data_IF_189464751760
#
_entry.id   IF_189464751760
#
_cell.length_a   1.000
_cell.length_b   1.000
_cell.length_c   1.000
_cell.angle_alpha   90.00
_cell.angle_beta   90.00
_cell.angle_gamma   90.00
#
_symmetry.space_group_name_H-M   'P 1'
#
loop_
_entity.id
_entity.type
_entity.pdbx_description
1 polymer ?
#
# COMPACT_ATOMS: atom_id res chain seq x y z
N UNK A 1 18.48 -61.57 12.60
CA UNK A 1 17.33 -61.32 12.39
C UNK A 1 16.50 -60.94 13.36
N UNK A 2 16.56 -59.32 13.88
CA UNK A 2 15.59 -59.44 15.07
C UNK A 2 15.25 -57.62 14.53
N UNK A 3 14.06 -58.35 14.20
CA UNK A 3 13.24 -56.56 13.47
C UNK A 3 12.74 -56.01 15.07
N UNK A 4 13.18 -55.23 15.25
CA UNK A 4 12.95 -54.07 16.30
C UNK A 4 11.15 -53.39 15.79
N UNK A 5 10.30 -53.33 15.80
CA UNK A 5 9.25 -53.40 15.84
C UNK A 5 9.05 -51.81 16.10
N UNK A 6 9.44 -50.96 15.99
CA UNK A 6 9.56 -49.54 16.25
C UNK A 6 7.98 -48.73 16.18
N UNK A 7 7.45 -48.99 17.10
CA UNK A 7 6.02 -48.82 17.23
C UNK A 7 6.06 -47.59 17.12
N UNK A 8 5.23 -46.91 15.92
CA UNK A 8 5.00 -45.45 15.43
C UNK A 8 4.21 -45.41 16.72
N UNK A 9 4.42 -44.52 17.25
CA UNK A 9 3.02 -43.73 18.17
C UNK A 9 2.14 -42.88 17.11
N UNK A 10 1.14 -43.70 17.29
CA UNK A 10 -0.43 -43.44 16.39
C UNK A 10 -0.81 -42.02 16.56
N UNK A 11 -0.32 -41.04 15.86
CA UNK A 11 -1.49 -40.19 16.74
C UNK A 11 -2.90 -40.22 16.70
N UNK A 12 -3.39 -39.27 18.22
CA UNK A 12 -4.83 -40.03 18.14
C UNK A 12 -5.65 -39.44 17.06
N UNK A 13 -6.62 -39.74 16.97
CA UNK A 13 -7.39 -39.30 15.66
C UNK A 13 -8.51 -38.15 15.60
N UNK A 14 -7.91 -37.06 15.00
CA UNK A 14 -8.52 -35.50 15.61
C UNK A 14 -9.85 -35.30 14.26
N UNK A 15 -11.06 -34.69 15.29
CA UNK A 15 -11.68 -34.10 14.41
C UNK A 15 -11.81 -32.69 14.64
N UNK A 16 -12.01 -31.90 13.17
CA UNK A 16 -12.31 -30.47 12.75
C UNK A 16 -13.69 -29.95 12.92
N UNK A 17 -13.78 -29.10 13.67
CA UNK A 17 -15.29 -28.49 13.66
C UNK A 17 -15.73 -27.58 12.35
N UNK A 18 -16.41 -27.92 11.76
CA UNK A 18 -16.98 -27.45 10.69
C UNK A 18 -18.23 -26.19 10.69
N UNK A 19 -18.42 -26.09 11.94
CA UNK A 19 -19.70 -24.69 11.91
C UNK A 19 -19.35 -23.94 13.30
N UNK A 20 -19.83 -22.37 13.21
CA UNK A 20 -19.55 -21.57 14.30
C UNK A 20 -20.52 -22.12 15.11
N UNK A 21 -19.87 -21.92 16.53
CA UNK A 21 -21.05 -22.24 17.63
C UNK A 21 -21.45 -23.74 18.23
N UNK A 22 -20.59 -25.16 17.40
CA UNK A 22 -20.99 -26.34 17.22
C UNK A 22 -21.12 -26.41 19.27
N UNK A 23 -21.86 -27.10 19.47
CA UNK A 23 -22.08 -27.83 20.82
C UNK A 23 -21.54 -28.74 21.34
N UNK A 24 -20.27 -28.82 22.26
CA UNK A 24 -19.99 -30.03 23.09
C UNK A 24 -20.75 -30.36 24.37
N UNK A 25 -21.00 -31.47 24.15
CA UNK A 25 -22.17 -31.40 25.61
C UNK A 25 -21.97 -32.73 26.38
N UNK A 26 -22.23 -32.66 27.43
CA UNK A 26 -22.18 -34.03 28.56
C UNK A 26 -22.27 -35.26 28.28
N UNK A 27 -22.99 -35.43 27.10
CA UNK A 27 -23.50 -36.85 26.24
C UNK A 27 -24.24 -37.26 25.74
N UNK A 28 -23.83 -38.31 24.47
CA UNK A 28 -24.44 -38.06 23.11
C UNK A 28 -26.00 -38.08 23.13
N UNK A 29 -26.70 -37.31 23.43
CA UNK A 29 -27.86 -36.89 23.26
C UNK A 29 -27.96 -34.82 23.32
N UNK A 30 -28.98 -34.90 22.28
CA UNK A 30 -28.91 -33.56 22.11
C UNK A 30 -29.89 -32.74 23.65
N UNK A 31 -30.30 -32.94 24.60
CA UNK A 31 -30.59 -32.93 25.78
C UNK A 31 -30.19 -33.05 26.61
N UNK A 32 -29.00 -33.64 26.83
CA UNK A 32 -27.55 -33.31 27.71
C UNK A 32 -26.94 -31.96 27.33
N UNK A 33 -26.86 -31.50 29.02
CA UNK A 33 -26.46 -29.95 29.20
C UNK A 33 -24.99 -29.91 28.02
N UNK A 34 -25.05 -28.36 27.48
CA UNK A 34 -23.78 -28.11 26.82
C UNK A 34 -22.76 -27.45 28.02
N UNK A 35 -21.61 -28.02 27.72
CA UNK A 35 -20.37 -27.62 28.35
C UNK A 35 -19.59 -27.28 27.89
N UNK A 36 -19.33 -26.95 26.45
CA UNK A 36 -18.84 -25.88 25.97
C UNK A 36 -19.50 -25.54 24.12
N UNK A 37 -18.68 -24.34 24.26
CA UNK A 37 -19.42 -23.87 22.69
C UNK A 37 -18.31 -23.90 21.92
N UNK A 38 -17.87 -24.23 20.56
CA UNK A 38 -17.04 -24.50 19.93
C UNK A 38 -16.88 -23.79 18.72
N UNK A 39 -15.73 -23.56 18.21
CA UNK A 39 -15.38 -22.44 17.41
C UNK A 39 -15.57 -23.48 15.80
N UNK A 40 -15.72 -22.99 14.76
CA UNK A 40 -15.22 -23.21 13.32
C UNK A 40 -14.09 -23.14 12.97
N UNK A 41 -13.45 -24.31 13.04
CA UNK A 41 -11.83 -24.66 13.08
C UNK A 41 -10.72 -25.02 14.42
N UNK A 42 -12.01 -25.41 15.14
CA UNK A 42 -10.87 -25.89 16.62
C UNK A 42 -11.32 -27.22 16.06
N UNK A 43 -9.33 -28.26 16.82
CA UNK A 43 -9.60 -29.28 16.53
C UNK A 43 -9.63 -30.15 17.71
N UNK A 44 -10.38 -31.22 17.83
CA UNK A 44 -10.55 -31.94 19.45
C UNK A 44 -10.01 -33.61 19.19
N UNK A 45 -9.56 -34.18 20.21
CA UNK A 45 -8.76 -35.19 19.83
C UNK A 45 -10.14 -36.15 19.80
N UNK A 46 -10.59 -37.03 18.98
CA UNK A 46 -11.68 -38.26 18.96
C UNK A 46 -10.98 -39.35 19.58
N UNK A 47 -11.88 -39.85 20.76
CA UNK A 47 -11.98 -40.71 21.62
C UNK A 47 -12.23 -42.07 21.14
N UNK A 48 -13.80 -41.81 21.35
CA UNK A 48 -14.52 -42.88 20.98
C UNK A 48 -15.87 -42.34 20.16
N UNK A 49 -16.67 -43.22 19.65
CA UNK A 49 -17.94 -43.15 18.50
C UNK A 49 -18.95 -42.94 19.51
N UNK A 50 -20.13 -43.05 19.94
CA UNK A 50 -21.45 -43.58 20.10
C UNK A 50 -22.48 -42.76 19.32
N UNK A 51 -23.65 -43.43 18.64
CA UNK A 51 -24.77 -42.90 18.07
C UNK A 51 -24.06 -41.66 16.96
N UNK A 52 -24.76 -40.86 16.96
CA UNK A 52 -24.69 -39.66 15.98
C UNK A 52 -23.39 -39.01 16.59
N UNK A 53 -22.52 -39.44 17.69
CA UNK A 53 -21.55 -38.26 18.09
C UNK A 53 -20.09 -39.09 18.21
N UNK A 54 -19.08 -38.10 18.11
CA UNK A 54 -17.51 -38.22 18.55
C UNK A 54 -17.39 -37.56 20.05
N UNK A 55 -17.16 -38.45 20.64
CA UNK A 55 -16.59 -38.03 21.81
C UNK A 55 -15.37 -37.57 21.72
N UNK A 56 -14.74 -36.75 22.40
CA UNK A 56 -13.90 -35.59 21.97
C UNK A 56 -13.55 -35.23 23.61
N UNK A 57 -11.88 -34.79 23.12
CA UNK A 57 -11.12 -34.32 24.09
C UNK A 57 -10.77 -32.81 23.64
N UNK A 58 -11.25 -31.92 24.26
CA UNK A 58 -10.42 -30.30 24.16
C UNK A 58 -9.72 -30.44 24.77
N UNK A 59 -8.32 -30.39 24.01
CA UNK A 59 -6.92 -29.65 24.86
C UNK A 59 -6.94 -28.63 25.61
N UNK A 60 -7.74 -27.49 24.75
CA UNK A 60 -7.73 -26.13 25.33
C UNK A 60 -8.66 -25.85 26.63
N UNK A 61 -9.69 -26.51 26.52
CA UNK A 61 -10.51 -26.28 27.41
C UNK A 61 -9.89 -27.32 29.10
N UNK A 62 -9.48 -28.53 28.71
CA UNK A 62 -8.88 -29.92 29.23
C UNK A 62 -10.31 -30.15 29.87
N UNK A 63 -11.12 -30.46 28.96
CA UNK A 63 -12.49 -31.00 28.90
C UNK A 63 -12.74 -31.79 27.64
N UNK A 64 -13.37 -33.41 27.97
CA UNK A 64 -14.09 -33.60 27.46
C UNK A 64 -15.59 -33.95 27.43
N UNK A 65 -16.25 -34.13 26.21
CA UNK A 65 -17.63 -34.04 25.86
C UNK A 65 -17.87 -34.75 24.80
N UNK A 66 -18.87 -34.94 24.21
CA UNK A 66 -19.82 -35.54 22.78
C UNK A 66 -19.81 -34.13 21.78
N UNK A 67 -19.73 -34.74 20.62
CA UNK A 67 -20.28 -33.27 19.23
C UNK A 67 -20.62 -34.17 18.22
N UNK A 68 -21.84 -33.74 17.88
CA UNK A 68 -22.52 -34.46 16.59
C UNK A 68 -22.11 -34.15 15.55
N UNK A 69 -21.75 -35.71 14.84
CA UNK A 69 -20.75 -35.98 13.62
C UNK A 69 -21.29 -34.91 12.43
N UNK A 70 -22.20 -34.45 12.33
CA UNK A 70 -23.03 -33.48 11.30
C UNK A 70 -21.86 -32.24 11.35
N UNK A 71 -21.43 -31.76 13.15
CA UNK A 71 -21.07 -30.70 13.09
C UNK A 71 -19.36 -30.26 12.98
N UNK A 72 -18.68 -31.95 12.93
CA UNK A 72 -17.70 -31.81 12.60
C UNK A 72 -17.10 -33.14 12.28
N UNK A 73 -15.55 -32.97 11.32
CA UNK A 73 -15.51 -34.32 10.20
C UNK A 73 -13.92 -34.90 10.94
N UNK A 74 -13.78 -36.05 11.09
CA UNK A 74 -12.66 -36.45 10.80
C UNK A 74 -11.40 -35.94 10.30
N UNK A 75 -10.06 -35.51 10.57
CA UNK A 75 -9.42 -34.54 10.09
C UNK A 75 -8.23 -35.90 9.09
N UNK A 76 -7.95 -35.21 8.12
CA UNK A 76 -7.29 -36.28 7.30
C UNK A 76 -5.83 -36.14 7.79
N UNK A 77 -5.06 -37.36 7.52
CA UNK A 77 -3.88 -37.48 7.89
C UNK A 77 -3.12 -38.01 6.74
N UNK A 78 -3.32 -37.46 5.65
CA UNK A 78 -2.76 -37.17 4.34
C UNK A 78 -2.22 -35.49 4.11
N UNK A 79 -0.96 -35.56 3.42
CA UNK A 79 -0.77 -33.84 2.86
C UNK A 79 -1.19 -34.01 1.97
N UNK A 80 -1.51 -34.43 0.77
CA UNK A 80 -2.25 -34.50 -0.33
C UNK A 80 -3.81 -33.88 -0.28
N UNK A 81 -4.22 -34.57 0.66
CA UNK A 81 -5.55 -34.63 0.90
C UNK A 81 -5.96 -33.41 1.74
N UNK A 82 -5.26 -33.02 2.99
CA UNK A 82 -5.54 -31.74 3.22
C UNK A 82 -4.99 -30.19 2.98
N UNK A 83 -4.26 -30.57 1.70
CA UNK A 83 -3.83 -29.26 0.73
C UNK A 83 -5.18 -28.89 -0.34
N UNK A 84 -5.57 -30.15 -0.75
CA UNK A 84 -6.93 -30.45 -1.26
C UNK A 84 -8.54 -29.56 -0.89
N UNK A 85 -8.52 -30.43 0.58
CA UNK A 85 -9.56 -29.55 1.74
C UNK A 85 -9.47 -27.48 1.75
N UNK A 86 -7.66 -27.41 1.99
CA UNK A 86 -7.40 -26.18 2.06
C UNK A 86 -8.39 -24.96 1.12
N UNK A 87 -7.81 -26.12 -0.27
CA UNK A 87 -8.10 -25.47 -1.80
C UNK A 87 -9.37 -24.68 -1.57
N UNK A 88 -9.72 -25.75 -1.17
CA UNK A 88 -12.06 -25.66 -1.54
C UNK A 88 -12.25 -24.51 -0.53
N UNK A 89 -11.59 -24.34 0.72
CA UNK A 89 -12.03 -23.62 1.96
C UNK A 89 -11.60 -22.39 1.97
N UNK A 90 -10.42 -22.24 0.98
CA UNK A 90 -9.87 -20.54 0.89
C UNK A 90 -10.86 -19.66 0.04
N UNK A 91 -11.84 -20.08 -0.99
CA UNK A 91 -12.27 -19.01 -1.27
C UNK A 91 -13.84 -18.51 -0.61
N UNK A 92 -13.79 -19.09 0.59
CA UNK A 92 -15.24 -19.06 1.15
C UNK A 92 -15.14 -18.14 2.44
N UNK A 93 -15.97 -17.16 3.16
CA UNK A 93 -16.30 -16.25 3.57
C UNK A 93 -16.34 -17.29 4.72
N UNK A 94 -15.92 -16.36 5.63
CA UNK A 94 -16.09 -16.84 6.94
C UNK A 94 -15.05 -18.43 7.17
N UNK A 95 -14.42 -18.92 6.41
CA UNK A 95 -13.62 -20.29 6.29
C UNK A 95 -12.37 -19.54 7.07
N UNK A 96 -12.15 -18.91 7.74
CA UNK A 96 -10.49 -18.47 7.90
C UNK A 96 -10.62 -19.44 9.16
N UNK A 97 -10.92 -19.89 10.22
CA UNK A 97 -10.60 -20.92 11.29
C UNK A 97 -10.55 -22.12 10.71
N UNK A 98 -11.23 -22.22 9.58
CA UNK A 98 -11.40 -23.94 8.95
C UNK A 98 -9.35 -23.56 8.41
N UNK A 99 -9.31 -22.93 7.57
CA UNK A 99 -8.16 -22.77 6.58
C UNK A 99 -6.87 -22.63 7.36
N UNK A 100 -6.78 -22.31 8.45
CA UNK A 100 -5.70 -21.97 9.54
C UNK A 100 -5.65 -23.93 10.20
N UNK A 101 -6.49 -24.06 10.14
CA UNK A 101 -6.87 -25.74 11.06
C UNK A 101 -5.84 -26.92 9.79
N UNK A 102 -6.41 -26.19 8.57
CA UNK A 102 -6.16 -27.22 7.56
C UNK A 102 -4.46 -27.19 7.07
N UNK A 103 -4.08 -26.14 7.18
CA UNK A 103 -2.72 -25.64 7.05
C UNK A 103 -1.69 -25.89 8.47
N UNK A 104 -2.22 -26.16 9.43
CA UNK A 104 -1.28 -26.30 10.61
C UNK A 104 -1.47 -28.22 10.21
N UNK A 105 -2.32 -28.81 10.24
CA UNK A 105 -2.57 -29.94 9.81
C UNK A 105 -1.59 -30.51 8.81
N UNK A 106 -1.82 -30.23 7.23
CA UNK A 106 -0.91 -30.31 6.34
C UNK A 106 0.35 -29.90 6.75
N UNK A 107 0.88 -28.62 7.78
CA UNK A 107 2.35 -28.89 8.24
C UNK A 107 3.13 -29.10 9.22
N UNK A 108 1.78 -30.55 9.73
CA UNK A 108 1.91 -31.29 10.90
C UNK A 108 2.48 -32.71 9.73
N UNK A 109 1.68 -33.00 9.15
CA UNK A 109 1.44 -34.30 8.03
C UNK A 109 2.88 -34.45 7.02
N UNK A 110 2.94 -33.04 6.36
CA UNK A 110 3.91 -32.76 4.95
C UNK A 110 5.31 -33.18 5.36
N UNK A 111 6.19 -33.94 4.61
CA UNK A 111 7.82 -34.06 5.05
C UNK A 111 8.88 -32.90 4.42
N UNK A 112 9.39 -33.09 5.37
CA UNK A 112 9.83 -31.89 4.88
C UNK A 112 10.36 -31.37 4.38
N UNK A 113 10.83 -32.12 2.81
CA UNK A 113 11.43 -32.12 1.60
C UNK A 113 10.03 -31.43 0.55
N UNK A 114 8.53 -31.66 1.17
CA UNK A 114 7.70 -31.39 0.51
C UNK A 114 6.96 -30.04 1.10
N UNK A 115 7.65 -29.46 2.37
CA UNK A 115 7.31 -28.12 2.67
C UNK A 115 8.51 -27.21 2.27
N UNK A 116 9.39 -27.77 2.15
CA UNK A 116 10.61 -27.00 1.28
C UNK A 116 10.31 -26.74 -0.57
N UNK A 117 9.06 -27.24 -0.80
CA UNK A 117 9.03 -27.21 -2.54
C UNK A 117 7.69 -26.23 -2.20
N UNK A 118 7.17 -26.10 -3.41
CA UNK A 118 6.14 -25.72 -3.64
C UNK A 118 4.89 -25.75 -3.40
N UNK A 119 4.41 -27.14 -2.59
CA UNK A 119 3.28 -27.11 -1.58
C UNK A 119 3.59 -26.35 -0.46
N UNK A 120 4.77 -26.92 -0.13
CA UNK A 120 4.91 -25.94 0.94
C UNK A 120 4.34 -24.14 0.95
N UNK A 121 5.19 -23.49 0.03
CA UNK A 121 5.11 -21.98 -0.41
C UNK A 121 3.73 -21.99 -0.62
N UNK A 122 2.88 -22.76 -1.08
CA UNK A 122 1.28 -22.54 -1.35
C UNK A 122 0.59 -22.61 -0.01
N UNK A 123 1.10 -23.56 0.98
CA UNK A 123 0.04 -23.40 2.48
C UNK A 123 0.62 -22.35 3.15
N UNK A 124 1.79 -21.90 2.92
CA UNK A 124 2.40 -20.33 3.48
C UNK A 124 1.42 -19.57 3.23
N UNK A 125 1.16 -19.17 1.89
CA UNK A 125 0.91 -18.57 1.17
C UNK A 125 -1.09 -18.21 1.32
N UNK A 126 -0.87 -19.54 1.47
CA UNK A 126 -2.71 -19.75 2.02
C UNK A 126 -2.59 -19.10 3.51
N UNK A 127 -1.77 -19.40 4.59
CA UNK A 127 -2.06 -19.42 5.43
C UNK A 127 -1.15 -17.68 6.11
N UNK A 128 -0.66 -16.59 5.18
CA UNK A 128 -0.79 -15.33 5.18
C UNK A 128 -2.01 -14.72 4.90
N UNK A 129 -2.62 -15.13 3.47
CA UNK A 129 -4.02 -14.63 3.04
C UNK A 129 -4.95 -15.11 3.91
N UNK A 130 -5.28 -15.91 4.72
CA UNK A 130 -5.63 -16.30 5.95
C UNK A 130 -5.40 -14.70 7.12
N UNK A 131 -4.42 -15.07 7.22
CA UNK A 131 -3.66 -13.73 8.34
C UNK A 131 -4.28 -12.36 7.76
N UNK A 132 -4.15 -12.13 6.46
CA UNK A 132 -4.75 -10.73 6.23
C UNK A 132 -6.47 -10.61 6.25
N UNK A 133 -6.94 -11.68 5.57
CA UNK A 133 -8.51 -11.53 6.21
C UNK A 133 -8.97 -11.38 7.39
N UNK A 134 -8.56 -12.43 8.22
CA UNK A 134 -8.05 -11.97 9.86
C UNK A 134 -7.70 -10.20 10.37
N UNK A 135 -6.78 -9.93 9.84
CA UNK A 135 -6.42 -8.88 9.96
C UNK A 135 -7.94 -7.48 9.46
N UNK A 136 -8.19 -7.82 8.68
CA UNK A 136 -8.91 -6.90 7.96
C UNK A 136 -11.15 -6.92 8.50
N UNK A 137 -10.82 -8.47 9.00
CA UNK A 137 -12.03 -8.79 9.22
C UNK A 137 -13.00 -7.29 10.17
N UNK A 138 -13.68 -6.87 10.13
CA UNK A 138 -14.32 -5.97 11.07
C UNK A 138 -15.67 -6.10 12.08
N UNK A 139 -16.17 -7.98 11.33
CA UNK A 139 -17.49 -8.28 12.08
C UNK A 139 -17.18 -8.76 13.54
N UNK A 140 -17.76 -8.82 14.72
CA UNK A 140 -17.76 -9.18 15.94
C UNK A 140 -17.33 -10.48 16.48
N UNK A 141 -16.82 -11.16 15.25
CA UNK A 141 -16.26 -12.66 15.17
C UNK A 141 -14.36 -12.39 15.19
N UNK A 142 -14.22 -11.60 14.76
CA UNK A 142 -12.85 -11.28 15.03
C UNK A 142 -12.10 -11.44 16.24
N UNK A 143 -12.21 -10.90 17.41
CA UNK A 143 -11.54 -11.38 18.61
C UNK A 143 -11.32 -13.02 18.75
N UNK A 144 -12.76 -13.65 18.33
CA UNK A 144 -12.48 -15.15 18.46
C UNK A 144 -11.52 -15.80 17.05
N UNK A 145 -11.44 -15.20 16.00
CA UNK A 145 -10.42 -15.73 15.08
C UNK A 145 -8.89 -14.96 15.22
N UNK A 146 -8.60 -13.42 15.77
CA UNK A 146 -7.61 -13.53 16.42
C UNK A 146 -6.84 -14.11 17.33
N UNK A 147 -7.30 -14.82 18.31
CA UNK A 147 -7.47 -15.96 19.03
C UNK A 147 -7.16 -17.45 18.93
N UNK A 148 -8.07 -17.50 17.35
CA UNK A 148 -7.90 -18.80 17.04
C UNK A 148 -6.37 -19.04 16.05
N UNK A 149 -6.31 -17.62 15.40
CA UNK A 149 -4.80 -17.39 14.71
C UNK A 149 -3.54 -17.06 15.95
N UNK A 150 -3.30 -17.14 17.25
CA UNK A 150 -2.80 -16.78 17.54
C UNK A 150 -2.00 -18.31 18.08
N UNK A 151 -2.80 -19.36 18.52
CA UNK A 151 -2.66 -20.41 18.04
C UNK A 151 -1.89 -21.45 17.41
N UNK A 152 -2.53 -20.65 16.19
CA UNK A 152 -1.37 -21.58 15.01
C UNK A 152 0.14 -20.28 14.51
N UNK A 153 -0.19 -19.57 15.69
CA UNK A 153 1.40 -18.88 15.66
C UNK A 153 1.30 -17.96 14.74
N UNK A 154 0.46 -17.18 14.28
CA UNK A 154 0.03 -16.13 13.62
C UNK A 154 -0.10 -14.72 14.22
N UNK A 155 0.96 -13.89 14.70
CA UNK A 155 0.81 -12.39 14.77
C UNK A 155 0.40 -11.04 14.06
N UNK A 156 -0.14 -10.63 15.03
CA UNK A 156 -1.22 -9.08 14.19
C UNK A 156 -0.32 -7.63 15.33
N UNK A 157 0.15 -6.76 14.11
CA UNK A 157 0.21 -5.76 15.09
C UNK A 157 -0.59 -4.55 14.71
N UNK A 158 -0.57 -3.48 15.81
CA UNK A 158 -1.24 -2.53 15.55
C UNK A 158 -0.72 -1.12 15.32
N UNK A 159 -1.17 -0.37 13.74
CA UNK A 159 -0.71 0.85 13.84
C UNK A 159 -1.42 1.89 13.67
N UNK A 160 -1.46 3.01 14.38
CA UNK A 160 -1.88 4.15 14.78
C UNK A 160 -1.69 5.13 13.25
N UNK A 161 -2.89 5.30 12.98
CA UNK A 161 -3.50 6.48 11.18
C UNK A 161 -3.37 7.50 11.31
N UNK A 162 -3.05 8.34 10.41
CA UNK A 162 -3.11 9.80 10.71
C UNK A 162 -4.70 10.55 10.82
N UNK A 163 -5.90 9.55 10.72
CA UNK A 163 -6.87 10.03 11.16
C UNK A 163 -7.72 9.10 12.82
N UNK A 164 -6.81 8.94 13.02
CA UNK A 164 -6.52 8.70 14.52
C UNK A 164 -7.32 7.08 14.81
N UNK A 165 -7.95 6.82 13.69
CA UNK A 165 -7.96 5.18 13.68
C UNK A 165 -6.57 3.83 13.77
N UNK A 166 -7.16 2.94 14.07
CA UNK A 166 -5.79 1.77 14.38
C UNK A 166 -6.29 0.59 13.67
N UNK A 167 -5.22 0.57 12.57
CA UNK A 167 -5.15 -0.61 11.51
C UNK A 167 -4.61 -1.61 12.15
N UNK A 168 -4.92 -3.02 12.22
CA UNK A 168 -4.19 -4.27 12.52
C UNK A 168 -3.93 -4.75 11.47
N UNK A 169 -2.57 -4.84 11.41
CA UNK A 169 -2.01 -6.04 10.31
C UNK A 169 -1.41 -7.37 10.49
N UNK A 170 -1.71 -7.81 10.04
CA UNK A 170 -0.80 -9.62 9.90
C UNK A 170 0.84 -9.18 9.79
N UNK A 171 2.03 -10.08 11.00
CA UNK A 171 3.09 -9.45 11.00
C UNK A 171 3.65 -10.58 9.54
N UNK A 172 3.21 -11.04 9.00
CA UNK A 172 3.50 -11.53 7.73
C UNK A 172 4.79 -12.71 7.58
N UNK A 173 4.71 -13.16 8.71
CA UNK A 173 5.72 -14.32 8.80
C UNK A 173 5.73 -15.15 7.85
N UNK A 174 4.43 -15.69 7.05
CA UNK A 174 4.32 -16.31 6.32
C UNK A 174 4.64 -16.50 4.89
N UNK A 175 4.44 -15.08 4.47
CA UNK A 175 4.89 -14.43 3.78
C UNK A 175 6.79 -14.14 3.27
N UNK A 176 6.84 -14.01 4.30
CA UNK A 176 8.60 -14.23 4.14
C UNK A 176 9.09 -15.63 3.80
N UNK A 177 8.54 -16.40 4.50
CA UNK A 177 8.52 -17.95 4.18
C UNK A 177 8.19 -18.02 2.80
N UNK A 178 7.38 -17.98 2.30
CA UNK A 178 6.95 -17.77 0.52
C UNK A 178 8.19 -17.34 -0.20
N UNK A 179 8.08 -15.83 0.25
CA UNK A 179 9.53 -15.22 -0.89
C UNK A 179 10.86 -16.12 -0.70
N UNK A 180 11.15 -16.51 0.89
CA UNK A 180 12.02 -17.84 0.49
C UNK A 180 12.25 -19.12 0.07
N UNK A 181 11.00 -19.55 -0.45
CA UNK A 181 10.95 -20.73 -1.01
C UNK A 181 10.68 -20.58 -2.37
N UNK A 182 10.92 -21.63 -3.35
CA UNK A 182 10.70 -21.72 -4.32
C UNK A 182 9.08 -21.59 -4.79
N UNK A 183 8.16 -21.07 -5.69
CA UNK A 183 6.72 -21.13 -5.98
C UNK A 183 6.40 -20.14 -7.13
N UNK A 184 5.20 -20.18 -7.35
CA UNK A 184 4.43 -19.57 -8.37
C UNK A 184 4.51 -18.02 -8.45
N UNK A 185 5.06 -16.96 -9.49
CA UNK A 185 5.28 -15.62 -9.66
C UNK A 185 3.89 -15.49 -9.20
N UNK A 186 2.70 -15.79 -9.14
CA UNK A 186 1.53 -14.97 -8.59
C UNK A 186 1.71 -15.04 -7.00
N UNK A 187 2.17 -16.00 -6.37
CA UNK A 187 2.46 -16.31 -4.88
C UNK A 187 3.50 -15.47 -4.32
N UNK A 188 4.47 -15.27 -5.02
CA UNK A 188 5.71 -14.45 -4.66
C UNK A 188 4.99 -12.91 -4.72
N UNK A 189 4.39 -12.59 -6.00
CA UNK A 189 3.93 -10.91 -5.91
C UNK A 189 2.93 -11.10 -4.72
N UNK A 190 1.77 -12.05 -4.62
CA UNK A 190 1.29 -11.62 -3.45
C UNK A 190 1.58 -11.20 -2.07
N UNK A 191 2.48 -11.94 -1.80
CA UNK A 191 3.49 -11.93 -0.36
C UNK A 191 3.83 -10.53 -0.30
N UNK A 192 4.49 -10.36 -1.94
CA UNK A 192 5.56 -8.99 -1.43
C UNK A 192 4.37 -7.94 -1.67
N UNK A 193 3.50 -7.50 -1.87
CA UNK A 193 2.35 -6.83 -1.71
C UNK A 193 2.05 -6.65 -0.34
N UNK A 194 1.70 -7.74 0.46
CA UNK A 194 0.92 -7.83 1.56
C UNK A 194 2.06 -7.52 2.44
N UNK A 195 3.02 -7.46 2.32
CA UNK A 195 4.35 -7.29 3.31
C UNK A 195 4.55 -5.81 3.31
N UNK A 196 4.32 -5.04 2.38
CA UNK A 196 4.98 -3.48 2.18
C UNK A 196 3.40 -2.85 2.05
N UNK A 197 2.37 -3.59 2.68
CA UNK A 197 1.09 -2.65 2.66
C UNK A 197 0.76 -1.14 2.98
N UNK A 198 0.46 -0.03 2.31
CA UNK A 198 0.79 1.32 3.12
C UNK A 198 0.37 1.78 4.34
N UNK A 199 -0.80 1.23 4.48
CA UNK A 199 -1.67 1.39 5.93
C UNK A 199 -1.01 0.40 7.02
N UNK A 200 -0.11 -0.59 6.76
CA UNK A 200 0.35 -1.32 7.99
C UNK A 200 2.01 -0.62 8.01
N UNK A 201 1.82 0.92 8.48
CA UNK A 201 2.68 1.58 8.92
C UNK A 201 2.59 2.82 9.71
N UNK A 202 3.12 2.86 10.83
CA UNK A 202 2.84 3.85 11.96
C UNK A 202 2.81 5.58 11.67
N UNK A 203 1.85 6.26 11.78
CA UNK A 203 1.87 7.46 11.37
C UNK A 203 2.30 8.69 12.14
N UNK A 204 3.44 7.90 13.18
CA UNK A 204 3.95 8.86 13.90
C UNK A 204 5.79 8.01 13.81
N UNK A 205 5.80 7.49 12.80
CA UNK A 205 7.70 7.25 12.52
C UNK A 205 8.07 8.49 12.29
N UNK A 206 9.29 8.64 12.43
CA UNK A 206 10.57 9.84 12.91
C UNK A 206 10.83 9.34 10.87
N UNK A 207 11.17 10.55 10.53
CA UNK A 207 11.59 10.53 8.89
C UNK A 207 12.70 9.51 8.68
N UNK A 208 13.27 8.92 9.75
CA UNK A 208 14.32 8.24 9.68
C UNK A 208 14.03 6.49 9.25
N UNK A 209 13.15 6.53 9.88
CA UNK A 209 11.84 5.30 10.22
C UNK A 209 11.49 4.76 8.60
N UNK A 210 11.17 5.82 8.59
CA UNK A 210 9.88 6.32 7.25
C UNK A 210 11.10 5.33 6.17
N UNK A 211 12.38 6.34 5.82
CA UNK A 211 13.34 6.06 4.96
C UNK A 211 13.86 4.45 4.82
N UNK A 212 14.32 3.82 6.13
CA UNK A 212 14.63 2.60 6.52
C UNK A 212 13.22 1.53 6.23
N UNK A 213 12.57 1.94 6.43
CA UNK A 213 10.99 0.72 6.16
C UNK A 213 11.07 1.14 4.32
N UNK A 214 10.99 2.37 4.32
CA UNK A 214 11.06 2.14 2.38
C UNK A 214 11.49 1.53 1.80
N UNK A 215 13.44 1.93 2.20
CA UNK A 215 14.33 0.30 1.51
C UNK A 215 14.23 -0.50 2.03
N UNK A 216 13.69 -1.21 2.87
CA UNK A 216 13.31 -2.85 3.59
C UNK A 216 12.12 -3.07 2.00
N UNK A 217 10.91 -2.19 1.86
CA UNK A 217 10.23 -2.28 1.19
C UNK A 217 10.57 -2.81 -0.37
N UNK A 218 11.25 -1.31 -0.94
CA UNK A 218 11.83 -1.54 -2.10
C UNK A 218 12.63 -2.81 -2.00
N UNK A 219 13.19 -3.74 -1.63
CA UNK A 219 14.06 -4.65 -1.17
C UNK A 219 12.87 -5.74 -1.41
N UNK A 220 11.95 -6.34 -0.42
CA UNK A 220 10.79 -7.07 -0.74
C UNK A 220 10.03 -7.12 -2.17
N UNK A 221 9.90 -5.80 -2.97
CA UNK A 221 9.11 -5.92 -3.66
C UNK A 221 10.38 -6.29 -5.18
N UNK A 222 11.01 -6.24 -4.87
CA UNK A 222 12.31 -6.87 -5.73
C UNK A 222 12.31 -8.54 -6.21
N UNK A 223 11.43 -8.84 -4.60
CA UNK A 223 11.34 -10.10 -4.95
C UNK A 223 10.27 -10.92 -5.54
N UNK A 224 9.55 -9.97 -5.81
CA UNK A 224 7.99 -10.37 -6.51
C UNK A 224 8.79 -10.11 -8.16
N UNK A 225 8.68 -10.87 -8.92
CA UNK A 225 9.03 -11.81 -10.81
C UNK A 225 7.70 -10.55 -11.20
N UNK A 226 7.73 -9.58 -12.41
CA UNK A 226 6.69 -9.54 -13.29
C UNK A 226 6.44 -10.37 -14.35
N UNK A 227 7.25 -11.45 -14.62
CA UNK A 227 7.51 -12.48 -15.48
C UNK A 227 6.18 -13.21 -15.11
N UNK A 228 5.71 -13.80 -15.98
CA UNK A 228 4.21 -14.82 -15.71
C UNK A 228 3.32 -14.56 -14.53
N UNK A 229 3.15 -12.97 -14.40
CA UNK A 229 2.18 -12.45 -13.74
C UNK A 229 0.98 -12.30 -14.65
N UNK A 230 -0.63 -11.83 -14.83
CA UNK A 230 -1.44 -11.66 -15.68
C UNK A 230 -0.78 -9.99 -15.67
N UNK A 231 -1.54 -9.29 -16.20
CA UNK A 231 -1.94 -7.81 -16.37
C UNK A 231 -2.42 -7.14 -15.03
N UNK A 232 -3.10 -7.77 -14.97
CA UNK A 232 -3.62 -6.84 -13.51
C UNK A 232 -3.32 -7.17 -12.49
N UNK A 233 -1.96 -8.19 -12.46
CA UNK A 233 -1.33 -8.61 -11.63
C UNK A 233 -0.07 -7.68 -10.77
N UNK A 234 0.09 -7.99 -12.70
CA UNK A 234 1.93 -7.24 -12.45
C UNK A 234 1.13 -5.60 -12.56
N UNK A 235 0.78 -4.81 -12.56
CA UNK A 235 -0.49 -3.83 -12.31
C UNK A 235 -0.10 -3.16 -10.97
N UNK A 236 -0.40 -4.21 -9.69
CA UNK A 236 -0.62 -4.01 -8.50
C UNK A 236 1.00 -3.99 -8.07
N UNK A 237 1.70 -4.38 -8.43
CA UNK A 237 3.04 -4.88 -8.43
C UNK A 237 3.93 -3.53 -8.75
N UNK A 238 3.61 -2.99 -9.86
CA UNK A 238 3.96 -1.89 -10.45
C UNK A 238 3.50 -0.61 -9.69
N UNK A 239 2.42 -0.52 -9.68
CA UNK A 239 1.65 0.37 -8.83
C UNK A 239 2.71 0.59 -7.37
N UNK A 240 2.73 -0.72 -6.70
CA UNK A 240 3.69 -0.61 -5.22
C UNK A 240 4.93 -0.13 -5.06
N UNK A 241 5.58 -0.69 -6.44
CA UNK A 241 6.80 -0.55 -6.65
C UNK A 241 7.28 1.18 -7.24
N UNK A 242 6.68 1.83 -7.83
CA UNK A 242 6.56 3.17 -8.34
C UNK A 242 5.89 4.14 -7.09
N UNK A 243 5.25 3.61 -6.15
CA UNK A 243 4.88 4.11 -5.25
C UNK A 243 6.12 4.41 -4.09
N UNK A 244 6.52 3.27 -4.09
CA UNK A 244 8.05 3.24 -2.86
C UNK A 244 8.96 4.03 -3.74
N UNK A 245 9.47 3.76 -4.85
CA UNK A 245 10.44 4.66 -5.46
C UNK A 245 10.14 5.88 -5.47
N UNK A 246 9.02 6.44 -5.88
CA UNK A 246 8.72 7.89 -5.37
C UNK A 246 8.60 8.27 -4.22
N UNK A 247 8.45 7.52 -3.04
CA UNK A 247 9.00 7.89 -1.66
C UNK A 247 10.34 8.20 -1.37
N UNK A 248 10.92 7.18 -1.65
CA UNK A 248 12.74 6.94 -1.31
C UNK A 248 13.44 8.30 -2.42
N UNK A 249 12.80 8.38 -3.72
CA UNK A 249 13.35 9.47 -4.18
C UNK A 249 13.30 11.09 -3.94
N UNK A 250 12.03 11.22 -3.24
CA UNK A 250 11.36 12.09 -2.78
C UNK A 250 12.55 12.20 -1.31
N UNK A 251 12.69 11.43 -0.02
CA UNK A 251 13.70 11.31 1.05
C UNK A 251 15.26 11.74 0.95
N UNK A 252 15.72 11.25 -0.55
CA UNK A 252 17.41 11.01 -0.71
C UNK A 252 17.94 11.97 -1.49
N UNK A 253 16.92 13.05 -1.96
CA UNK A 253 17.52 13.54 -3.40
C UNK A 253 17.77 13.18 -4.89
N UNK A 254 16.76 11.85 -4.95
CA UNK A 254 17.80 10.63 -5.82
C UNK A 254 16.95 10.65 -7.25
N UNK A 255 17.54 11.16 -8.26
CA UNK A 255 16.64 11.52 -9.73
C UNK A 255 16.44 9.85 -10.41
N UNK A 256 17.54 9.14 -9.88
CA UNK A 256 17.56 7.54 -10.52
C UNK A 256 16.10 7.26 -10.02
N UNK A 257 16.07 6.97 -8.54
CA UNK A 257 14.85 6.40 -8.15
C UNK A 257 13.43 7.20 -8.25
N UNK A 258 13.66 8.51 -8.90
CA UNK A 258 12.62 9.49 -9.52
C UNK A 258 11.89 8.53 -11.06
N UNK A 259 13.30 8.65 -11.99
CA UNK A 259 12.92 8.10 -13.08
C UNK A 259 12.47 6.20 -13.12
N UNK A 260 13.15 6.06 -11.79
CA UNK A 260 12.37 4.27 -11.87
C UNK A 260 11.16 4.18 -11.31
N UNK A 261 10.67 5.27 -10.18
CA UNK A 261 9.35 5.22 -10.35
C UNK A 261 8.48 6.23 -11.68
N UNK A 262 8.77 6.41 -12.31
CA UNK A 262 7.99 7.01 -13.77
C UNK A 262 8.56 5.99 -14.88
N UNK A 263 8.92 4.81 -14.74
CA UNK A 263 9.20 4.16 -15.31
C UNK A 263 8.47 2.70 -15.27
N UNK A 264 8.18 2.60 -14.75
CA UNK A 264 7.32 1.84 -13.43
C UNK A 264 5.83 2.08 -13.70
N UNK A 265 5.47 3.14 -13.30
CA UNK A 265 4.59 4.23 -13.53
C UNK A 265 3.68 4.06 -15.35
N UNK A 266 4.39 4.34 -15.87
CA UNK A 266 4.47 4.05 -17.50
C UNK A 266 4.28 2.65 -18.21
N UNK A 267 4.83 1.93 -17.31
CA UNK A 267 4.19 0.00 -17.48
C UNK A 267 3.12 -0.18 -17.43
N UNK A 268 2.37 0.67 -16.17
CA UNK A 268 0.63 0.16 -16.16
C UNK A 268 -0.13 0.06 -17.52
N UNK A 269 -1.07 -0.90 -17.11
CA UNK A 269 -2.21 -1.26 -18.54
C UNK A 269 -3.72 -0.59 -17.45
N UNK A 270 -3.70 0.82 -18.21
CA UNK A 270 -4.99 1.46 -17.43
C UNK A 270 -6.66 0.48 -17.88
N UNK A 271 -6.82 -0.27 -18.60
CA UNK A 271 -7.75 -1.22 -18.75
C UNK A 271 -7.96 -2.40 -17.89
N UNK A 272 -6.75 -2.80 -16.95
CA UNK A 272 -6.36 -3.89 -16.24
C UNK A 272 -6.27 -3.15 -14.88
N UNK A 273 -6.74 -2.15 -15.21
CA UNK A 273 -7.08 -1.84 -13.52
C UNK A 273 -8.39 -1.97 -13.09
N UNK A 274 -8.12 -2.84 -11.89
CA UNK A 274 -10.32 -3.17 -11.13
C UNK A 274 -10.67 -1.73 -10.25
N UNK A 275 -11.69 -1.88 -10.26
CA UNK A 275 -12.04 -0.74 -9.23
C UNK A 275 -11.84 -0.53 -8.09
N UNK A 276 -11.58 -1.53 -7.64
CA UNK A 276 -11.09 -1.84 -6.10
C UNK A 276 -9.93 -1.38 -6.22
N UNK A 277 -8.72 -1.19 -6.67
CA UNK A 277 -7.19 -0.78 -7.15
C UNK A 277 -7.04 0.81 -7.50
N UNK A 278 -8.64 1.53 -7.83
CA UNK A 278 -8.32 2.86 -8.20
C UNK A 278 -8.23 3.72 -7.05
N UNK A 279 -8.23 3.67 -5.89
CA UNK A 279 -7.20 4.21 -4.35
C UNK A 279 -6.29 4.64 -4.60
N UNK A 280 -5.03 3.18 -4.72
CA UNK A 280 -3.85 3.16 -5.01
C UNK A 280 -3.54 3.57 -6.12
N UNK A 281 -4.03 3.53 -7.38
CA UNK A 281 -3.84 3.64 -8.58
C UNK A 281 -3.89 5.78 -8.34
N UNK A 282 -4.70 6.43 -8.08
CA UNK A 282 -4.21 7.43 -7.62
C UNK A 282 -3.93 8.12 -6.98
N UNK A 283 -3.22 7.33 -5.94
CA UNK A 283 -2.61 7.47 -4.43
C UNK A 283 -0.82 7.65 -5.22
N UNK A 284 -0.70 5.99 -6.29
CA UNK A 284 0.44 6.17 -6.90
C UNK A 284 0.74 7.48 -7.93
N UNK A 285 -0.41 7.09 -8.49
CA UNK A 285 -0.05 8.75 -9.70
C UNK A 285 0.26 10.24 -9.36
N UNK A 286 -0.49 10.31 -8.17
CA UNK A 286 -0.39 11.63 -6.64
C UNK A 286 1.22 11.81 -6.57
N UNK A 287 2.39 10.35 -6.33
CA UNK A 287 3.29 10.30 -5.79
C UNK A 287 3.95 10.69 -7.05
N UNK A 288 3.69 9.55 -8.19
CA UNK A 288 4.79 9.54 -9.14
C UNK A 288 4.78 10.84 -9.42
N UNK A 289 4.00 11.85 -9.93
CA UNK A 289 3.68 13.00 -10.71
C UNK A 289 4.33 14.18 -9.67
N UNK A 290 4.64 14.03 -8.08
CA UNK A 290 4.67 15.11 -7.38
C UNK A 290 6.55 14.66 -7.23
N UNK A 291 7.31 13.65 -7.43
CA UNK A 291 8.54 13.12 -8.02
C UNK A 291 8.92 13.74 -9.51
N UNK A 292 8.21 14.28 -9.90
CA UNK A 292 9.12 13.94 -11.26
C UNK A 292 9.61 15.01 -11.99
N UNK A 293 9.95 16.08 -11.35
CA UNK A 293 11.07 17.43 -11.22
C UNK A 293 12.30 16.90 -10.57
N UNK A 294 11.99 15.57 -9.38
CA UNK A 294 13.26 15.23 -8.85
C UNK A 294 13.88 14.03 -10.05
N UNK A 295 13.12 13.66 -10.78
CA UNK A 295 14.08 12.75 -12.32
C UNK A 295 14.80 13.89 -13.17
N UNK A 296 14.44 15.65 -12.93
CA UNK A 296 15.76 16.08 -13.72
C UNK A 296 16.73 16.58 -13.12
N UNK A 297 17.88 16.71 -14.09
CA UNK A 297 19.45 16.84 -13.40
C UNK A 297 18.99 18.10 -12.35
N UNK A 298 19.10 17.44 -10.86
CA UNK A 298 19.61 18.73 -10.44
C UNK A 298 20.86 20.06 -10.89
N UNK A 299 20.11 21.20 -10.15
CA UNK A 299 20.90 22.47 -10.81
C UNK A 299 20.23 23.33 -9.62
N UNK A 300 21.62 24.09 -9.10
CA UNK A 300 22.06 25.36 -8.35
C UNK A 300 21.63 26.83 -8.75
N UNK A 301 21.58 26.40 -10.41
CA UNK A 301 21.34 27.88 -10.89
C UNK A 301 20.70 27.45 -12.19
N UNK A 302 20.10 28.57 -12.96
CA UNK A 302 19.06 28.28 -13.74
C UNK A 302 18.99 30.10 -14.43
N UNK A 303 19.45 30.37 -15.79
CA UNK A 303 18.73 31.48 -15.79
C UNK A 303 17.84 31.20 -16.77
N UNK A 304 17.00 32.27 -16.49
CA UNK A 304 15.79 32.14 -17.48
C UNK A 304 15.53 33.94 -18.07
N UNK A 305 15.75 33.96 -19.66
CA UNK A 305 15.90 35.03 -19.99
C UNK A 305 16.41 36.28 -19.27
N UNK A 306 16.45 37.45 -18.99
CA UNK A 306 17.09 38.40 -17.91
C UNK A 306 17.19 38.04 -16.11
N UNK A 307 16.35 37.22 -15.85
CA UNK A 307 16.18 36.92 -14.92
C UNK A 307 17.17 35.35 -14.41
N UNK A 308 17.70 35.39 -13.03
CA UNK A 308 19.11 34.80 -12.71
C UNK A 308 17.92 33.94 -11.42
N UNK A 309 18.08 32.43 -11.53
CA UNK A 309 17.55 31.66 -10.04
C UNK A 309 18.59 30.85 -9.42
N UNK A 310 18.88 31.35 -7.97
CA UNK A 310 20.13 30.80 -7.57
C UNK A 310 19.45 29.62 -5.99
N UNK A 311 19.94 28.61 -6.41
CA UNK A 311 19.60 27.77 -4.41
C UNK A 311 20.80 27.23 -4.28
N UNK A 312 21.19 27.50 -2.88
CA UNK A 312 22.30 27.45 -1.92
C UNK A 312 21.54 26.59 -1.23
N UNK A 313 22.23 26.22 0.20
CA UNK A 313 22.21 25.96 1.55
C UNK A 313 21.80 27.14 2.30
N UNK A 314 21.00 27.03 3.45
CA UNK A 314 20.32 27.97 4.18
C UNK A 314 21.52 27.75 5.52
N UNK A 315 21.04 28.93 6.39
CA UNK A 315 21.61 28.70 7.92
C UNK A 315 21.05 27.73 8.84
N UNK A 316 20.01 26.73 8.44
CA UNK A 316 19.47 26.17 8.99
C UNK A 316 20.24 24.48 8.20
N UNK A 317 20.29 23.52 8.73
CA UNK A 317 20.96 22.30 8.31
C UNK A 317 19.64 21.69 7.65
N UNK A 318 19.81 21.61 6.49
CA UNK A 318 18.81 20.39 5.35
C UNK A 318 17.65 21.75 4.93
N UNK A 319 17.65 23.34 5.05
CA UNK A 319 17.00 24.61 4.70
C UNK A 319 17.69 24.86 3.20
N UNK A 320 16.98 25.03 2.14
CA UNK A 320 17.35 25.35 1.09
C UNK A 320 16.86 26.92 0.72
N UNK A 321 17.65 27.73 0.00
CA UNK A 321 17.29 29.57 -0.09
C UNK A 321 17.08 29.63 -1.79
N UNK A 322 16.33 29.89 -2.35
CA UNK A 322 15.94 30.26 -3.53
C UNK A 322 15.88 31.83 -3.09
N UNK A 323 16.93 32.15 -4.15
CA UNK A 323 17.39 33.80 -4.66
C UNK A 323 16.77 33.98 -6.23
N UNK A 324 16.34 34.98 -6.58
CA UNK A 324 15.87 35.61 -7.58
C UNK A 324 16.46 36.99 -7.93
N UNK A 325 17.02 37.12 -8.73
CA UNK A 325 18.12 38.21 -9.36
C UNK A 325 17.25 38.45 -10.67
N UNK A 326 16.93 40.30 -10.86
CA UNK A 326 16.90 40.80 -12.00
C UNK A 326 17.87 41.79 -12.70
N UNK A 327 17.70 41.87 -13.82
CA UNK A 327 19.14 42.55 -14.29
C UNK A 327 19.32 43.83 -13.47
N UNK A 328 18.20 44.56 -12.64
CA UNK A 328 18.79 45.54 -11.66
C UNK A 328 19.35 45.51 -10.28
N UNK A 329 19.63 44.00 -10.35
CA UNK A 329 19.99 43.64 -8.88
C UNK A 329 19.01 43.41 -7.84
N UNK A 330 17.57 43.93 -8.38
CA UNK A 330 16.38 43.32 -7.39
C UNK A 330 15.73 42.31 -7.35
N UNK A 331 15.54 41.65 -6.30
CA UNK A 331 15.67 40.22 -6.26
C UNK A 331 14.47 40.07 -4.79
N UNK A 332 14.38 38.61 -5.32
CA UNK A 332 13.28 38.07 -3.72
C UNK A 332 14.17 36.82 -3.50
N UNK A 333 14.69 36.45 -1.67
CA UNK A 333 15.25 35.58 -1.58
C UNK A 333 13.83 34.76 -0.52
N UNK A 334 13.79 33.47 -0.61
CA UNK A 334 13.11 32.84 -0.06
C UNK A 334 13.66 31.66 0.32
N UNK A 335 13.22 30.16 2.00
CA UNK A 335 14.25 29.19 2.19
C UNK A 335 13.08 28.51 2.72
N UNK A 336 13.49 27.15 2.15
CA UNK A 336 12.44 26.01 2.63
C UNK A 336 13.26 24.99 2.83
N UNK A 337 12.81 23.98 3.73
CA UNK A 337 13.11 22.63 4.05
C UNK A 337 12.34 21.60 2.92
N UNK A 338 12.19 22.22 2.07
CA UNK A 338 10.62 21.71 0.79
C UNK A 338 11.73 21.31 0.06
N UNK A 339 11.57 20.85 -1.38
CA UNK A 339 12.62 20.30 -2.47
C UNK A 339 12.45 21.16 -3.57
N UNK A 340 12.99 21.91 -3.74
CA UNK A 340 13.07 23.27 -4.75
C UNK A 340 13.84 22.88 -5.89
N UNK A 341 12.66 22.86 -6.83
CA UNK A 341 13.30 21.98 -8.17
C UNK A 341 13.10 22.81 -9.70
N UNK A 342 14.41 23.81 -9.45
CA UNK A 342 15.23 25.04 -10.33
C UNK A 342 14.71 24.33 -12.04
N UNK A 343 14.72 22.90 -12.28
CA UNK A 343 14.09 22.50 -13.84
C UNK A 343 12.73 22.50 -13.83
N UNK A 344 11.77 22.74 -12.95
CA UNK A 344 10.21 23.01 -13.60
C UNK A 344 10.09 25.20 -13.23
N UNK A 345 11.06 25.32 -13.61
CA UNK A 345 10.97 26.97 -13.87
C UNK A 345 10.34 27.40 -14.82
N UNK A 346 9.46 28.05 -14.96
CA UNK A 346 8.61 28.99 -15.92
C UNK A 346 8.77 30.01 -15.83
N UNK A 347 8.91 30.92 -16.95
CA UNK A 347 8.84 32.77 -17.16
C UNK A 347 7.90 32.76 -17.70
N UNK A 348 6.47 33.65 -17.79
CA UNK A 348 5.67 34.46 -18.62
C UNK A 348 6.93 35.10 -19.39
N UNK A 349 5.77 35.39 -20.84
CA UNK A 349 6.26 36.08 -21.56
C UNK A 349 6.58 37.54 -21.99
N UNK A 350 5.62 38.02 -20.62
CA UNK A 350 6.06 39.12 -20.25
C UNK A 350 6.60 39.72 -18.91
N UNK A 351 7.62 38.95 -18.96
CA UNK A 351 8.71 38.62 -17.95
C UNK A 351 8.35 39.40 -16.48
N UNK A 352 7.25 39.09 -15.98
CA UNK A 352 6.48 39.62 -14.91
C UNK A 352 6.32 38.20 -13.96
N UNK A 353 6.21 37.42 -14.18
CA UNK A 353 6.01 36.18 -13.70
C UNK A 353 6.63 34.99 -13.70
N UNK A 354 6.64 34.20 -12.72
CA UNK A 354 7.41 32.49 -13.04
C UNK A 354 6.90 31.80 -12.30
N UNK A 355 6.46 30.51 -12.30
CA UNK A 355 6.25 29.17 -11.48
C UNK A 355 7.42 28.55 -11.49
N UNK A 356 7.49 28.09 -10.06
CA UNK A 356 8.34 26.65 -9.16
C UNK A 356 7.92 25.94 -8.53
N UNK A 357 8.24 24.92 -8.81
CA UNK A 357 7.69 23.78 -7.78
C UNK A 357 8.52 23.34 -7.06
N UNK A 358 7.66 23.16 -5.74
CA UNK A 358 8.65 22.81 -4.39
C UNK A 358 7.70 21.55 -4.29
N UNK A 359 8.50 20.64 -3.38
CA UNK A 359 7.72 19.43 -2.87
C UNK A 359 8.12 19.63 -1.39
N UNK A 360 7.15 19.67 -0.59
CA UNK A 360 7.67 20.30 1.21
C UNK A 360 7.23 18.63 1.59
N UNK A 361 6.43 17.84 1.31
CA UNK A 361 6.33 16.27 1.85
C UNK A 361 6.15 15.29 0.99
N UNK A 362 6.44 13.76 1.19
CA UNK A 362 6.34 12.78 0.54
C UNK A 362 5.00 12.56 -0.22
N UNK A 363 5.24 13.04 -1.38
CA UNK A 363 3.69 12.82 -2.19
C UNK A 363 3.08 14.55 -2.23
N UNK A 364 3.31 15.24 -1.69
CA UNK A 364 3.00 16.52 -1.56
C UNK A 364 3.41 17.97 -2.39
N UNK A 365 3.22 18.25 -3.40
CA UNK A 365 3.55 19.22 -4.21
C UNK A 365 3.04 20.90 -4.34
N UNK A 366 3.59 21.60 -3.70
CA UNK A 366 3.53 22.80 -4.30
C UNK A 366 3.73 23.30 -5.62
N UNK A 367 2.84 24.82 -5.81
CA UNK A 367 3.54 25.90 -7.06
C UNK A 367 3.56 26.88 -6.23
N UNK A 368 5.04 27.25 -6.12
CA UNK A 368 5.49 28.66 -5.90
C UNK A 368 5.17 29.80 -7.05
N UNK A 369 4.48 30.77 -7.34
CA UNK A 369 4.51 31.33 -7.61
C UNK A 369 4.93 33.58 -7.64
N UNK A 370 5.59 33.77 -8.27
CA UNK A 370 6.50 34.66 -7.80
C UNK A 370 6.11 35.78 -9.21
N UNK A 371 5.92 37.24 -8.85
CA UNK A 371 5.35 38.21 -9.54
C UNK A 371 5.53 39.35 -9.35
N UNK A 372 5.60 39.96 -10.37
CA UNK A 372 5.62 41.83 -10.39
C UNK A 372 4.46 42.05 -9.69
N UNK A 373 4.23 42.67 -8.39
CA UNK A 373 3.55 43.78 -8.19
C UNK A 373 4.02 45.22 -7.47
N UNK A 374 3.96 46.30 -8.18
CA UNK A 374 4.27 47.33 -7.97
C UNK A 374 5.95 48.03 -8.45
N UNK A 375 6.14 46.97 -9.07
CA UNK A 375 7.50 46.99 -9.19
C UNK A 375 8.37 45.80 -8.49
N UNK A 376 7.93 45.29 -7.34
CA UNK A 376 8.88 45.12 -6.93
C UNK A 376 8.44 42.80 -7.21
N UNK A 377 9.21 42.06 -6.44
CA UNK A 377 8.53 40.62 -6.86
C UNK A 377 8.53 40.05 -5.48
N UNK A 378 7.25 39.84 -5.33
CA UNK A 378 6.17 39.11 -4.36
C UNK A 378 6.35 37.71 -4.60
N UNK A 379 6.56 36.64 -3.79
CA UNK A 379 6.02 35.31 -4.12
C UNK A 379 4.57 34.98 -3.09
N UNK A 380 4.02 33.89 -3.57
CA UNK A 380 2.79 33.18 -3.26
C UNK A 380 3.23 31.48 -3.38
N UNK A 381 2.38 31.01 -2.41
CA UNK A 381 2.59 29.62 -2.31
C UNK A 381 1.25 29.00 -3.23
N UNK A 382 1.03 27.80 -3.71
CA UNK A 382 -0.18 27.54 -4.12
C UNK A 382 -0.26 25.59 -3.66
N UNK A 383 -1.27 25.49 -2.14
CA UNK A 383 -1.01 24.20 -1.85
C UNK A 383 -2.10 23.72 -2.91
N UNK A 384 -1.95 21.96 -3.37
CA UNK A 384 -2.61 20.77 -3.66
C UNK A 384 -4.41 21.23 -3.53
N UNK A 385 -4.52 21.68 -2.22
CA UNK A 385 -5.77 21.89 -0.74
C UNK A 385 -5.11 22.74 -0.07
N UNK A 386 -6.12 23.58 0.12
CA UNK A 386 -6.20 24.58 1.18
C UNK A 386 -6.03 24.06 3.06
N UNK A 387 -6.67 22.29 2.83
CA UNK A 387 -7.05 21.65 4.11
C UNK A 387 -5.34 20.89 4.73
N UNK A 388 -5.28 20.16 5.47
CA UNK A 388 -4.15 19.74 6.07
C UNK A 388 -3.47 19.48 4.81
N UNK A 389 -1.78 19.00 4.50
CA UNK A 389 -1.07 18.27 3.82
C UNK A 389 -1.36 17.15 3.79
N UNK A 390 -1.72 16.28 2.68
CA UNK A 390 -1.65 14.79 2.37
C UNK A 390 -0.65 14.17 1.34
N UNK A 391 -1.86 13.65 0.40
CA UNK A 391 -1.37 13.43 -1.20
C UNK A 391 -1.80 14.34 -1.80
N UNK A 392 -1.02 15.28 -3.03
CA UNK A 392 -1.40 16.08 -4.01
C UNK A 392 -0.05 16.86 -4.52
N UNK A 393 -0.93 17.29 -5.93
CA UNK A 393 0.25 18.14 -6.61
C UNK A 393 -0.81 19.18 -7.05
N UNK A 394 0.02 20.28 -7.77
CA UNK A 394 0.04 21.59 -8.37
C UNK A 394 1.15 21.39 -9.20
N UNK A 395 0.30 22.05 -10.57
CA UNK A 395 1.53 21.87 -11.40
C UNK A 395 1.39 22.96 -12.53
N UNK A 396 2.41 23.91 -12.84
CA UNK A 396 2.28 24.82 -13.75
C UNK A 396 1.77 24.49 -15.71
N UNK A 397 1.02 24.66 -15.80
CA UNK A 397 0.10 23.95 -17.15
C UNK A 397 0.54 25.10 -18.28
N UNK A 398 0.69 26.58 -17.94
CA UNK A 398 0.85 27.57 -19.13
C UNK A 398 0.60 29.41 -18.39
N UNK A 399 1.12 29.83 -19.44
CA UNK A 399 0.77 31.21 -19.21
C UNK A 399 -0.45 31.70 -19.87
N UNK A 400 -1.46 32.50 -19.80
CA UNK A 400 -2.27 33.05 -20.27
C UNK A 400 -1.80 34.57 -20.86
N UNK A 401 -1.26 34.93 -21.90
CA UNK A 401 -1.23 36.45 -22.59
C UNK A 401 -1.89 37.03 -21.69
N UNK A 402 -1.00 38.04 -21.74
CA UNK A 402 -1.64 39.76 -21.33
C UNK A 402 -0.96 39.42 -19.59
N UNK A 403 -0.18 38.72 -19.06
CA UNK A 403 0.48 38.83 -17.69
C UNK A 403 -0.46 38.90 -16.69
N UNK A 404 -1.23 38.29 -16.49
CA UNK A 404 -2.80 38.27 -15.13
C UNK A 404 -3.15 36.68 -15.24
N UNK A 405 -2.59 35.88 -15.25
CA UNK A 405 -3.84 34.82 -15.72
C UNK A 405 -2.52 33.68 -15.70
N UNK A 406 -2.67 32.49 -14.85
CA UNK A 406 -1.79 30.85 -15.37
C UNK A 406 -3.19 30.09 -15.40
N UNK A 407 -2.23 29.04 -16.11
CA UNK A 407 -3.10 27.62 -15.61
C UNK A 407 -2.53 26.32 -14.99
N UNK A 408 -2.71 25.85 -14.50
CA UNK A 408 -2.25 24.65 -13.47
C UNK A 408 -3.36 23.93 -13.65
N UNK A 409 -2.46 22.52 -13.46
CA UNK A 409 -3.44 21.25 -13.12
C UNK A 409 -3.22 20.62 -11.43
N UNK A 410 -4.09 20.73 -10.88
CA UNK A 410 -4.39 20.04 -9.62
C UNK A 410 -4.79 18.97 -9.44
N UNK A 411 -4.52 18.34 -8.34
CA UNK A 411 -5.18 17.04 -7.53
C UNK A 411 -4.74 16.54 -6.22
N UNK A 412 -5.85 16.40 -5.22
CA UNK A 412 -5.03 15.87 -3.98
C UNK A 412 -5.99 14.72 -3.16
N UNK A 413 -5.64 14.37 -1.99
CA UNK A 413 -6.23 13.77 -1.14
C UNK A 413 -5.93 13.86 0.48
N UNK A 414 -6.63 14.92 0.81
CA UNK A 414 -6.61 15.89 2.14
C UNK A 414 -7.34 15.57 3.01
N UNK A 415 -6.90 15.30 4.07
CA UNK A 415 -8.41 15.02 5.53
C UNK A 415 -9.18 14.20 5.18
N UNK A 416 -8.46 12.44 4.59
CA UNK A 416 -9.30 11.88 3.94
C UNK A 416 -10.27 12.02 2.84
N UNK A 417 -10.39 12.65 2.05
CA UNK A 417 -11.14 13.59 0.91
C UNK A 417 -10.35 13.14 -0.26
N UNK A 418 -10.76 12.60 -1.22
CA UNK A 418 -10.05 12.53 -2.57
C UNK A 418 -10.60 13.90 -3.33
N UNK A 419 -9.94 14.72 -4.05
CA UNK A 419 -10.62 16.01 -4.69
C UNK A 419 -10.04 15.49 -6.23
N UNK A 420 -10.52 14.72 -7.18
CA UNK A 420 -10.40 14.14 -8.44
C UNK A 420 -9.41 15.81 -8.70
N UNK A 421 -8.87 15.00 -9.82
CA UNK A 421 -8.22 15.67 -11.25
C UNK A 421 -8.67 16.94 -11.74
N UNK A 422 -8.41 17.98 -11.41
CA UNK A 422 -8.92 19.67 -12.17
C UNK A 422 -7.86 20.43 -12.24
N UNK A 423 -8.68 21.08 -13.87
CA UNK A 423 -7.79 21.83 -14.55
C UNK A 423 -8.24 23.56 -14.25
N UNK A 424 -7.27 24.10 -13.99
CA UNK A 424 -7.67 25.36 -13.29
C UNK A 424 -6.93 26.71 -14.32
N UNK A 425 -7.94 28.05 -14.61
CA UNK A 425 -7.02 29.22 -14.80
C UNK A 425 -7.88 30.40 -13.50
N UNK A 426 -6.44 30.34 -13.25
CA UNK A 426 -5.92 31.32 -11.84
C UNK A 426 -5.92 32.71 -12.49
N UNK A 427 -6.49 33.59 -11.52
CA UNK A 427 -6.09 34.86 -11.18
C UNK A 427 -4.38 35.15 -11.04
N UNK A 428 -3.18 35.89 -11.55
CA UNK A 428 -2.14 35.48 -10.99
C UNK A 428 -2.22 36.63 -9.63
N UNK A 429 -2.62 37.49 -9.31
CA UNK A 429 -2.81 38.38 -8.18
C UNK A 429 -2.70 37.68 -6.78
N UNK A 430 -4.03 36.64 -7.07
CA UNK A 430 -4.25 35.97 -6.18
C UNK A 430 -4.63 34.66 -5.83
N UNK A 431 -4.06 33.80 -6.62
CA UNK A 431 -3.87 33.05 -7.00
C UNK A 431 -5.37 31.72 -7.42
N UNK A 432 -6.58 32.88 -7.25
CA UNK A 432 -7.56 32.22 -7.04
C UNK A 432 -8.23 31.65 -8.44
N UNK A 433 -8.75 30.53 -8.04
CA UNK A 433 -9.66 30.29 -9.53
C UNK A 433 -11.23 30.78 -10.36
N UNK A 434 -10.60 31.14 -11.24
CA UNK A 434 -12.01 31.84 -11.98
C UNK A 434 -12.42 31.25 -12.76
N UNK A 435 -11.84 30.07 -13.25
CA UNK A 435 -12.47 29.15 -13.89
C UNK A 435 -11.74 27.33 -13.99
N UNK A 436 -12.90 26.73 -13.95
CA UNK A 436 -12.06 24.94 -13.32
C UNK A 436 -12.90 24.19 -14.09
N UNK A 437 -12.14 23.10 -14.54
CA UNK A 437 -13.27 22.02 -15.16
C UNK A 437 -12.31 20.85 -14.98
N UNK A 438 -13.36 18.94 -15.11
CA UNK A 438 -12.55 18.17 -14.90
C UNK A 438 -11.50 18.05 -15.95
N UNK A 439 -11.79 18.05 -17.36
CA UNK A 439 -11.22 18.35 -18.48
C UNK A 439 -10.82 19.55 -18.88
N UNK A 440 -9.54 19.40 -19.59
CA UNK A 440 -8.97 20.91 -20.46
C UNK A 440 -9.47 20.85 -21.96
N UNK A 441 -10.52 19.98 -22.26
CA UNK A 441 -11.15 20.34 -23.21
C UNK A 441 -12.20 21.17 -23.29
N UNK A 442 -12.76 21.70 -21.94
CA UNK A 442 -13.80 22.30 -21.72
C UNK A 442 -13.12 23.94 -21.23
N UNK A 443 -11.74 24.34 -21.01
CA UNK A 443 -11.18 25.49 -20.85
C UNK A 443 -10.16 25.97 -22.34
N UNK A 444 -11.37 26.86 -23.01
CA UNK A 444 -10.32 27.60 -24.11
C UNK A 444 -9.18 27.97 -23.62
N UNK A 445 -8.63 28.35 -22.71
CA UNK A 445 -7.63 29.24 -22.38
C UNK A 445 -6.51 27.34 -22.48
N UNK A 446 -6.69 26.51 -21.82
CA UNK A 446 -5.66 25.21 -22.44
C UNK A 446 -5.28 24.86 -23.89
N UNK A 447 -6.36 25.23 -24.91
CA UNK A 447 -6.51 25.10 -25.94
C UNK A 447 -5.59 25.56 -26.56
N UNK A 448 -5.53 26.67 -25.93
CA UNK A 448 -4.09 27.92 -26.77
C UNK A 448 -2.82 28.40 -26.13
N UNK A 449 -3.03 28.12 -24.71
CA UNK A 449 -2.12 28.44 -23.83
C UNK A 449 -1.31 27.94 -23.23
N UNK A 450 -1.65 26.44 -23.21
CA UNK A 450 -0.80 25.24 -22.44
C UNK A 450 0.64 24.83 -22.85
N UNK A 451 1.50 24.71 -22.10
CA UNK A 451 2.76 25.11 -22.21
C UNK A 451 2.97 23.78 -23.05
N UNK A 452 4.01 23.93 -24.05
CA UNK A 452 4.18 22.55 -24.61
C UNK A 452 4.80 21.58 -23.60
N UNK A 453 5.63 21.83 -22.77
CA UNK A 453 6.31 20.78 -22.09
C UNK A 453 6.03 20.37 -21.20
N UNK A 454 4.81 21.39 -20.56
CA UNK A 454 3.80 20.32 -19.87
C UNK A 454 2.63 19.37 -20.57
N UNK A 455 2.20 19.89 -21.74
CA UNK A 455 1.54 18.28 -22.39
C UNK A 455 2.66 17.42 -22.99
N UNK A 456 3.57 17.79 -23.33
CA UNK A 456 4.14 16.26 -23.63
C UNK A 456 4.77 15.20 -22.20
N UNK A 457 4.88 16.12 -20.87
CA UNK A 457 5.43 15.33 -19.92
C UNK A 457 4.23 15.53 -18.84
N UNK A 458 2.78 15.95 -18.60
CA UNK A 458 2.58 15.82 -17.02
C UNK A 458 1.54 14.42 -17.64
N UNK A 459 1.86 13.66 -15.97
CA UNK A 459 0.83 12.66 -15.51
C UNK A 459 -0.48 13.13 -15.73
N UNK A 460 -0.89 14.64 -15.96
CA UNK A 460 -2.35 14.85 -15.10
C UNK A 460 -3.12 14.66 -16.67
N UNK A 461 -2.56 14.40 -17.81
CA UNK A 461 -3.25 14.13 -19.09
C UNK A 461 -2.94 12.86 -19.34
N UNK A 462 -2.88 11.89 -18.59
CA UNK A 462 -2.98 10.48 -18.56
C UNK A 462 -3.82 9.80 -17.74
#
# INVERSE_FOLDING_TARGET
MIATAVQTAHAAPTALVLQEGASMRAGARDSAPQQAQLQRGDVLEIRDERLDYYQVWDYRRERGGYVRKSQATPLATDAPTLLAQLRLTLPQDGGEGLGLALAAAYIQAAPRSELAAEPGAEVLDALGTLGQRIAANTTPRRAGLLDLASRYGLRFDSYAQADGSVRLCYDGDAFRRVLSLPGAPTMRARAALALTRPECRSSTATPQEARSLDDWRAEVLAHAPLQGLSAFEKNRVLMRRAAVAASRAFARGDAELAKAALADFAQLEPAEIAEDDMPDYNDTAMRVNAVRWTAQPAADERSLGSLKLTLKDGATPGERCLTLTDPKGQGLGRCSFGRISLASASLSREGNALALAVQTLDGWRELWVLAKAGGEWTLQVLPPAAAAPGLGYVEFAGWVPGGKQLLVAQESRAEGRYASRRFAVLDLGTLTPQRQAPDISQLGAFQRWSDPAWKGASLALR
#
